data_IF_518607808437
#
_entry.id   IF_518607808437
#
_cell.length_a   1.000
_cell.length_b   1.000
_cell.length_c   1.000
_cell.angle_alpha   90.00
_cell.angle_beta   90.00
_cell.angle_gamma   90.00
#
_symmetry.space_group_name_H-M   'P 1'
#
loop_
_entity.id
_entity.type
_entity.pdbx_description
1 polymer ?
#
# COMPACT_ATOMS: atom_id res chain seq x y z
N UNK A 1 25.10 -63.01 55.68
CA UNK A 1 26.05 -62.06 56.16
C UNK A 1 26.17 -60.95 54.92
N UNK A 2 25.72 -60.11 54.90
CA UNK A 2 25.64 -58.22 54.60
C UNK A 2 25.43 -58.49 52.88
N UNK A 3 23.94 -57.64 52.47
CA UNK A 3 23.52 -57.19 51.67
C UNK A 3 23.84 -55.66 52.36
N UNK A 4 24.78 -54.66 51.29
CA UNK A 4 24.50 -53.48 51.77
C UNK A 4 24.14 -52.57 50.20
N UNK A 5 23.75 -52.50 50.44
CA UNK A 5 22.87 -51.33 49.17
C UNK A 5 23.37 -50.00 49.52
N UNK A 6 24.49 -49.72 48.56
CA UNK A 6 24.89 -48.55 48.06
C UNK A 6 23.66 -47.51 47.67
N UNK A 7 22.99 -46.75 48.62
CA UNK A 7 22.26 -45.87 47.86
C UNK A 7 23.78 -44.39 47.12
N UNK A 8 23.04 -44.46 45.82
CA UNK A 8 24.06 -43.48 45.49
C UNK A 8 23.12 -41.90 45.61
N UNK A 9 23.65 -41.09 46.55
CA UNK A 9 23.79 -39.92 47.06
C UNK A 9 23.86 -39.11 45.61
N UNK A 10 22.82 -38.88 44.84
CA UNK A 10 23.38 -37.66 44.11
C UNK A 10 23.38 -36.37 44.56
N UNK A 11 24.61 -35.35 44.68
CA UNK A 11 24.95 -34.68 45.18
C UNK A 11 24.24 -33.86 44.00
N UNK A 12 23.40 -32.77 44.19
CA UNK A 12 22.43 -31.69 44.20
C UNK A 12 23.64 -30.42 44.35
N UNK A 13 24.76 -30.53 42.77
CA UNK A 13 25.78 -29.31 43.03
C UNK A 13 24.72 -27.92 42.99
N UNK A 14 24.28 -27.50 43.52
CA UNK A 14 23.53 -26.15 43.32
C UNK A 14 24.41 -25.33 42.05
N UNK A 15 24.20 -25.55 41.15
CA UNK A 15 24.30 -24.35 40.12
C UNK A 15 24.92 -23.04 40.42
N UNK A 16 25.96 -22.55 41.36
CA UNK A 16 26.29 -20.60 41.41
C UNK A 16 25.09 -20.24 40.55
N UNK A 17 24.86 -18.89 40.77
CA UNK A 17 24.24 -18.13 39.57
C UNK A 17 24.95 -17.56 38.81
N UNK A 18 26.53 -17.64 39.06
CA UNK A 18 27.78 -17.17 38.46
C UNK A 18 27.94 -18.34 37.27
N UNK A 19 28.24 -18.87 37.47
CA UNK A 19 28.43 -20.54 36.63
C UNK A 19 27.16 -20.53 35.60
N UNK A 20 25.93 -20.15 36.06
CA UNK A 20 25.01 -20.34 34.94
C UNK A 20 24.81 -19.37 33.70
N UNK A 21 25.26 -17.84 34.65
CA UNK A 21 25.37 -16.96 34.08
C UNK A 21 26.74 -17.10 32.84
N UNK A 22 27.80 -17.60 33.05
CA UNK A 22 29.10 -18.03 32.16
C UNK A 22 28.68 -18.80 31.26
N UNK A 23 27.55 -19.66 31.72
CA UNK A 23 27.19 -20.98 30.78
C UNK A 23 26.08 -20.21 29.11
N UNK A 24 25.39 -18.83 29.93
CA UNK A 24 24.61 -18.17 29.05
C UNK A 24 25.39 -17.11 28.52
N UNK A 25 26.52 -16.72 29.05
CA UNK A 25 27.62 -15.81 28.01
C UNK A 25 28.30 -16.55 26.88
N UNK A 26 28.47 -18.15 26.92
CA UNK A 26 29.01 -18.78 26.64
C UNK A 26 28.48 -19.18 25.50
N UNK A 27 26.77 -19.21 25.50
CA UNK A 27 26.00 -20.08 24.28
C UNK A 27 26.01 -19.06 23.74
N UNK A 28 25.52 -17.52 23.95
CA UNK A 28 25.06 -16.42 23.71
C UNK A 28 26.56 -16.32 22.73
N UNK A 29 27.58 -15.80 22.77
CA UNK A 29 29.11 -15.28 22.40
C UNK A 29 28.99 -16.74 20.78
N UNK A 30 29.18 -18.21 21.28
CA UNK A 30 29.01 -19.32 19.96
C UNK A 30 27.53 -19.10 18.79
N UNK A 31 26.50 -18.69 19.57
CA UNK A 31 25.28 -18.73 18.94
C UNK A 31 25.64 -17.32 17.97
N UNK A 32 26.05 -16.26 18.38
CA UNK A 32 26.37 -15.05 17.32
C UNK A 32 27.59 -15.43 16.43
N UNK A 33 28.39 -15.93 17.03
CA UNK A 33 29.50 -16.64 15.77
C UNK A 33 29.25 -17.34 15.06
N UNK A 34 28.30 -18.40 15.08
CA UNK A 34 27.80 -19.01 14.37
C UNK A 34 26.51 -18.56 13.17
N UNK A 35 25.92 -17.47 13.81
CA UNK A 35 24.74 -16.41 12.91
C UNK A 35 25.53 -15.46 12.05
N UNK A 36 26.84 -14.96 12.39
CA UNK A 36 27.91 -14.68 11.52
C UNK A 36 28.62 -15.44 10.73
N UNK A 37 28.68 -16.45 10.83
CA UNK A 37 28.96 -17.41 9.97
C UNK A 37 28.10 -17.89 8.83
N UNK A 38 26.87 -17.97 9.45
CA UNK A 38 25.96 -18.07 8.46
C UNK A 38 25.84 -16.91 7.77
N UNK A 39 25.56 -15.98 8.39
CA UNK A 39 25.48 -14.47 7.17
C UNK A 39 26.81 -14.15 6.29
N UNK A 40 27.90 -14.49 6.34
CA UNK A 40 28.84 -14.57 5.83
C UNK A 40 28.71 -15.84 4.63
N UNK A 41 28.82 -17.02 5.16
CA UNK A 41 28.77 -17.98 4.17
C UNK A 41 28.09 -17.99 3.01
N UNK A 42 26.71 -17.30 3.47
CA UNK A 42 25.29 -17.56 2.77
C UNK A 42 25.55 -16.17 1.57
N UNK A 43 25.56 -15.30 2.11
CA UNK A 43 26.11 -14.32 1.23
C UNK A 43 27.12 -14.63 0.08
N UNK A 44 26.25 -14.63 -1.41
CA UNK A 44 27.39 -14.92 -2.26
C UNK A 44 27.68 -13.23 -2.97
N UNK A 45 29.03 -13.31 -3.48
CA UNK A 45 29.50 -12.38 -3.45
C UNK A 45 29.06 -11.06 -4.77
N UNK A 46 28.35 -11.94 -5.58
CA UNK A 46 27.30 -11.25 -7.06
C UNK A 46 25.99 -10.80 -6.19
N UNK A 47 25.54 -11.25 -4.77
CA UNK A 47 24.78 -10.34 -4.39
C UNK A 47 24.36 -8.58 -3.52
N UNK A 48 23.66 -8.07 -3.56
CA UNK A 48 23.88 -6.61 -3.15
C UNK A 48 24.00 -7.13 -1.73
N UNK A 49 25.43 -6.08 -1.45
CA UNK A 49 25.56 -5.53 0.06
C UNK A 49 24.78 -5.89 1.32
N UNK A 50 25.04 -6.89 2.31
CA UNK A 50 24.21 -6.91 3.26
C UNK A 50 24.29 -5.59 3.97
N UNK A 51 23.24 -5.21 4.49
CA UNK A 51 22.86 -3.71 5.60
C UNK A 51 22.40 -4.34 6.78
N UNK A 52 22.22 -3.82 7.56
CA UNK A 52 21.47 -4.07 9.03
C UNK A 52 21.67 -4.94 9.90
N UNK A 53 23.26 -5.46 10.02
CA UNK A 53 23.56 -6.82 10.49
C UNK A 53 23.97 -7.25 11.69
N UNK A 54 23.77 -6.22 12.67
CA UNK A 54 24.27 -5.78 14.04
C UNK A 54 24.35 -7.30 14.68
N UNK A 55 22.88 -7.70 14.91
CA UNK A 55 22.10 -8.99 15.30
C UNK A 55 22.11 -9.85 13.88
N UNK A 56 22.94 -10.83 12.95
CA UNK A 56 22.35 -11.31 12.01
C UNK A 56 20.79 -11.56 11.88
N UNK A 57 20.17 -11.89 10.76
CA UNK A 57 18.87 -12.08 10.75
C UNK A 57 17.59 -10.86 11.38
N UNK A 58 18.07 -10.64 13.02
CA UNK A 58 17.15 -10.18 13.80
C UNK A 58 17.42 -8.39 13.46
N UNK A 59 18.03 -8.13 13.69
CA UNK A 59 18.44 -6.32 13.57
C UNK A 59 17.51 -6.08 12.66
N UNK A 60 17.22 -6.72 11.23
CA UNK A 60 16.58 -5.53 10.24
C UNK A 60 14.91 -5.75 10.65
N UNK A 61 14.55 -6.90 11.06
CA UNK A 61 13.34 -6.93 11.68
C UNK A 61 13.05 -6.01 12.91
N UNK A 62 13.86 -6.14 13.83
CA UNK A 62 13.68 -4.91 14.76
C UNK A 62 13.67 -3.51 14.57
N UNK A 63 14.59 -3.14 13.51
CA UNK A 63 15.07 -1.62 12.80
C UNK A 63 13.34 -1.64 11.83
N UNK A 64 12.65 -2.31 11.51
CA UNK A 64 11.30 -2.28 10.29
C UNK A 64 10.77 -2.21 11.26
N UNK A 65 10.19 -2.60 12.34
CA UNK A 65 9.25 -3.07 13.37
C UNK A 65 9.07 -1.56 14.25
N UNK A 66 10.34 -1.29 14.86
CA UNK A 66 10.91 0.28 15.66
C UNK A 66 10.77 1.45 14.72
N UNK A 67 11.05 1.39 13.64
CA UNK A 67 11.08 2.49 13.02
C UNK A 67 9.74 2.60 11.97
N UNK A 68 9.10 2.10 12.04
CA UNK A 68 7.97 1.60 10.67
C UNK A 68 8.20 2.06 9.47
N UNK A 69 7.39 2.97 9.49
CA UNK A 69 7.21 3.99 8.12
C UNK A 69 8.58 4.28 7.78
N UNK A 70 9.93 4.88 8.51
CA UNK A 70 10.68 5.16 7.99
C UNK A 70 11.95 4.44 7.87
N UNK A 71 11.57 3.15 8.12
CA UNK A 71 12.73 2.26 7.80
C UNK A 71 13.54 2.54 6.81
N UNK A 72 13.04 2.27 5.98
CA UNK A 72 13.77 2.46 4.26
C UNK A 72 14.33 3.18 3.89
N UNK A 73 13.72 4.57 4.20
CA UNK A 73 13.95 6.05 3.96
C UNK A 73 14.95 6.47 4.96
N UNK A 74 15.31 5.90 5.91
CA UNK A 74 16.51 5.95 6.50
C UNK A 74 17.57 5.04 6.46
N UNK A 75 17.28 3.70 5.84
CA UNK A 75 18.16 3.22 5.13
C UNK A 75 18.88 3.39 4.11
N UNK A 76 18.07 3.87 3.22
CA UNK A 76 18.42 4.49 2.00
C UNK A 76 19.44 5.79 2.00
N UNK A 77 19.28 7.05 3.15
CA UNK A 77 19.53 7.87 3.66
C UNK A 77 20.83 7.69 3.91
N UNK A 78 21.05 6.56 4.94
CA UNK A 78 22.32 6.31 5.53
C UNK A 78 23.53 5.57 4.96
N UNK A 79 23.04 4.62 4.04
CA UNK A 79 23.72 3.66 3.55
C UNK A 79 23.94 4.11 1.54
N UNK A 80 22.98 4.73 1.13
CA UNK A 80 22.99 5.67 -0.09
C UNK A 80 23.68 4.47 -1.09
N UNK A 81 23.06 2.80 -0.67
CA UNK A 81 23.39 2.55 -1.62
C UNK A 81 22.30 2.06 -3.26
N UNK A 82 22.31 1.85 -4.25
CA UNK A 82 21.27 2.00 -5.25
C UNK A 82 20.62 0.76 -4.93
N UNK A 83 21.55 -0.48 -4.52
CA UNK A 83 20.73 -2.00 -3.86
C UNK A 83 20.90 -2.38 -2.83
N UNK A 84 20.34 -3.23 -1.83
CA UNK A 84 21.23 -3.91 -1.12
C UNK A 84 20.13 -4.52 -0.17
N UNK A 85 21.00 -5.73 0.28
CA UNK A 85 20.12 -7.43 0.95
C UNK A 85 19.66 -6.86 2.44
N UNK A 86 18.62 -7.20 2.89
CA UNK A 86 18.13 -7.56 4.11
C UNK A 86 17.90 -8.92 4.45
N UNK A 87 18.73 -9.35 5.32
CA UNK A 87 19.02 -10.62 5.48
C UNK A 87 17.77 -11.02 6.60
N UNK A 88 16.68 -11.71 6.23
CA UNK A 88 15.82 -12.37 7.40
C UNK A 88 16.02 -13.91 7.74
N UNK A 89 15.15 -14.19 8.94
CA UNK A 89 15.28 -15.40 8.96
C UNK A 89 14.28 -16.48 7.83
N UNK A 90 15.24 -17.55 7.18
CA UNK A 90 14.78 -17.98 6.33
C UNK A 90 14.45 -17.30 4.85
N UNK A 91 14.41 -16.07 5.02
CA UNK A 91 14.78 -15.22 3.47
C UNK A 91 15.38 -14.22 2.97
N UNK A 92 15.50 -13.78 2.28
CA UNK A 92 16.49 -12.82 1.43
C UNK A 92 15.34 -11.08 1.26
N UNK A 93 15.76 -10.44 1.32
CA UNK A 93 14.68 -9.17 0.79
C UNK A 93 15.98 -8.02 0.49
N UNK A 94 16.16 -8.16 -1.08
CA UNK A 94 16.64 -7.24 -2.05
C UNK A 94 15.67 -5.73 -1.97
N UNK A 95 16.38 -4.58 -1.42
CA UNK A 95 15.64 -3.26 -1.40
C UNK A 95 16.19 -2.65 -2.60
N UNK A 96 15.79 -1.92 -3.88
CA UNK A 96 16.09 -1.48 -4.52
C UNK A 96 16.03 0.19 -4.55
N UNK A 97 16.98 0.94 -4.74
CA UNK A 97 16.85 2.63 -4.57
C UNK A 97 16.99 3.32 -5.62
N UNK A 98 17.24 2.85 -6.52
CA UNK A 98 17.94 3.30 -7.73
C UNK A 98 16.75 3.36 -8.95
N UNK A 99 16.25 4.27 -9.52
CA UNK A 99 14.90 4.12 -10.33
C UNK A 99 15.24 3.61 -11.48
N UNK A 100 16.80 3.40 -11.85
CA UNK A 100 17.15 3.09 -13.31
C UNK A 100 16.96 1.62 -12.93
N UNK A 101 17.29 0.92 -11.71
CA UNK A 101 17.33 -0.67 -11.52
C UNK A 101 15.87 -0.99 -11.19
N UNK A 102 15.07 -0.34 -10.96
CA UNK A 102 13.84 -0.69 -10.11
C UNK A 102 13.28 -0.99 -11.56
N UNK A 103 13.38 0.02 -13.19
CA UNK A 103 12.69 -0.20 -14.19
C UNK A 103 13.09 -1.15 -14.89
N UNK A 104 14.94 -1.87 -14.97
CA UNK A 104 15.04 -2.81 -15.42
C UNK A 104 14.88 -4.37 -14.79
N UNK A 105 14.60 -4.20 -13.80
CA UNK A 105 14.16 -5.46 -12.76
C UNK A 105 12.51 -5.78 -12.48
N UNK A 106 12.01 -4.35 -13.25
CA UNK A 106 10.66 -4.39 -13.10
C UNK A 106 10.38 -5.16 -14.44
N UNK A 107 11.09 -4.72 -15.38
CA UNK A 107 11.14 -5.49 -17.17
C UNK A 107 11.24 -6.70 -17.07
N UNK A 108 11.36 -7.41 -15.89
CA UNK A 108 12.42 -8.56 -15.92
C UNK A 108 10.85 -9.36 -15.45
N UNK A 109 9.84 -9.11 -15.26
CA UNK A 109 8.88 -9.69 -14.34
C UNK A 109 8.60 -11.36 -14.64
N UNK A 110 9.19 -11.82 -16.05
CA UNK A 110 8.99 -12.96 -16.51
C UNK A 110 9.68 -14.30 -15.48
N UNK A 111 10.76 -13.20 -15.13
CA UNK A 111 11.97 -14.27 -14.43
C UNK A 111 11.64 -14.19 -13.09
N UNK A 112 11.18 -13.05 -12.45
CA UNK A 112 10.97 -12.64 -10.95
C UNK A 112 9.52 -12.87 -10.72
N UNK A 113 9.77 -13.67 -9.67
CA UNK A 113 7.82 -13.98 -9.65
C UNK A 113 7.32 -12.92 -8.40
N UNK A 114 6.89 -12.21 -8.91
CA UNK A 114 6.34 -11.02 -8.13
C UNK A 114 4.68 -11.34 -8.31
N UNK A 115 4.00 -12.18 -9.38
CA UNK A 115 2.45 -12.67 -9.09
C UNK A 115 2.58 -13.54 -8.28
N UNK A 116 3.67 -14.55 -7.70
CA UNK A 116 3.35 -15.64 -6.46
C UNK A 116 2.81 -15.14 -5.17
N UNK A 117 4.10 -13.95 -4.59
CA UNK A 117 3.66 -13.22 -3.63
C UNK A 117 2.47 -12.52 -4.00
N UNK A 118 1.91 -12.34 -4.74
CA UNK A 118 0.46 -10.91 -5.19
C UNK A 118 -0.63 -12.17 -4.61
N UNK A 119 -0.39 -13.28 -5.57
CA UNK A 119 -1.35 -14.50 -5.33
C UNK A 119 -1.60 -15.46 -4.12
N UNK A 120 -0.34 -15.29 -3.01
CA UNK A 120 -0.27 -15.46 -2.04
C UNK A 120 -0.97 -14.62 -1.01
N UNK A 121 -0.67 -13.40 -1.22
CA UNK A 121 -1.51 -11.93 -0.48
C UNK A 121 -3.13 -12.15 -0.71
N UNK A 122 -3.45 -12.54 -1.88
CA UNK A 122 -4.66 -12.57 -2.10
C UNK A 122 -5.55 -13.63 -2.10
N UNK A 123 -4.69 -14.90 -1.72
CA UNK A 123 -4.96 -16.18 -1.35
C UNK A 123 -5.50 -15.80 0.08
N UNK A 124 -4.53 -15.38 0.94
CA UNK A 124 -4.90 -15.40 2.66
C UNK A 124 -5.28 -13.64 2.77
N UNK A 125 -5.56 -13.16 2.19
CA UNK A 125 -5.60 -11.65 2.92
C UNK A 125 -7.56 -11.43 2.67
N UNK A 126 -7.44 -11.94 1.05
CA UNK A 126 -8.70 -11.31 0.25
C UNK A 126 -10.08 -11.64 0.67
N UNK A 127 -10.17 -13.05 1.68
CA UNK A 127 -11.09 -13.75 2.21
C UNK A 127 -11.60 -14.48 1.22
N UNK A 128 -11.13 -15.02 0.05
CA UNK A 128 -11.42 -15.46 -1.17
C UNK A 128 -11.98 -16.91 -0.90
N UNK A 129 -13.25 -17.37 -1.44
CA UNK A 129 -13.27 -19.27 -1.67
C UNK A 129 -12.02 -19.55 -1.66
N UNK A 130 -12.31 -20.91 -1.11
CA UNK A 130 -10.75 -21.42 -1.71
C UNK A 130 -10.75 -21.92 -2.87
N UNK A 131 -12.01 -22.27 -4.44
CA UNK A 131 -11.84 -21.84 -5.59
C UNK A 131 -11.80 -21.16 -5.75
N UNK A 132 -12.01 -19.56 -5.47
CA UNK A 132 -11.45 -18.48 -6.40
C UNK A 132 -9.77 -18.55 -6.04
N UNK A 133 -9.08 -18.44 -4.60
CA UNK A 133 -7.66 -18.55 -4.78
C UNK A 133 -7.09 -19.58 -5.68
N UNK A 134 -7.54 -20.92 -5.86
CA UNK A 134 -7.12 -22.07 -6.60
C UNK A 134 -6.72 -21.81 -7.90
N UNK A 135 -7.76 -20.04 -8.32
CA UNK A 135 -7.95 -19.70 -9.86
C UNK A 135 -7.25 -18.71 -9.91
N UNK A 136 -6.84 -17.80 -8.79
CA UNK A 136 -6.15 -16.86 -8.53
C UNK A 136 -4.42 -17.51 -8.95
N UNK A 137 -4.30 -18.50 -7.98
CA UNK A 137 -2.67 -18.91 -8.34
C UNK A 137 -2.69 -19.95 -8.96
N UNK A 138 -3.39 -20.56 -10.11
CA UNK A 138 -3.26 -21.37 -11.04
C UNK A 138 -2.45 -20.98 -12.27
N UNK A 139 -1.66 -20.93 -12.68
CA UNK A 139 -0.50 -20.87 -13.77
C UNK A 139 -0.44 -18.91 -13.83
N UNK A 140 -0.14 -19.06 -12.59
CA UNK A 140 0.76 -17.47 -12.51
C UNK A 140 1.43 -16.78 -12.99
N UNK A 141 2.14 -17.03 -13.96
CA UNK A 141 3.33 -16.85 -14.78
C UNK A 141 3.16 -16.73 -16.62
N UNK A 142 1.57 -17.36 -16.80
CA UNK A 142 1.31 -17.83 -18.24
C UNK A 142 0.52 -17.04 -18.22
N UNK A 143 0.57 -16.48 -19.69
CA UNK A 143 -0.65 -15.26 -20.21
C UNK A 143 -1.51 -15.87 -20.33
N UNK A 144 -2.59 -16.73 -20.33
CA UNK A 144 -3.77 -16.91 -20.45
C UNK A 144 -4.34 -17.45 -18.41
N UNK A 145 -3.57 -17.17 -17.29
CA UNK A 145 -3.47 -16.95 -16.14
C UNK A 145 -4.28 -15.75 -15.70
N UNK A 146 -4.84 -16.13 -14.63
CA UNK A 146 -5.92 -15.24 -13.58
C UNK A 146 -5.35 -13.88 -13.71
N UNK A 147 -4.44 -14.03 -12.94
CA UNK A 147 -3.15 -12.76 -13.16
C UNK A 147 -2.55 -12.15 -14.05
N UNK A 148 -2.00 -13.15 -15.19
CA UNK A 148 -1.47 -12.38 -16.09
C UNK A 148 -2.55 -11.94 -17.24
N UNK A 149 -3.99 -12.43 -17.32
CA UNK A 149 -5.12 -11.75 -17.88
C UNK A 149 -5.75 -10.57 -17.40
N UNK A 150 -5.52 -10.16 -15.93
CA UNK A 150 -6.23 -9.00 -15.13
C UNK A 150 -5.58 -7.96 -15.85
N UNK A 151 -4.76 -7.70 -16.40
CA UNK A 151 -4.26 -6.16 -17.15
C UNK A 151 -5.09 -6.01 -17.83
N UNK A 152 -5.19 -7.04 -18.72
CA UNK A 152 -5.85 -7.32 -20.13
C UNK A 152 -7.21 -6.17 -20.09
N UNK A 153 -8.05 -7.30 -19.14
CA UNK A 153 -9.74 -6.51 -19.10
C UNK A 153 -9.80 -5.43 -18.10
N UNK A 154 -8.74 -5.02 -17.17
CA UNK A 154 -8.86 -3.67 -16.39
C UNK A 154 -8.51 -2.42 -17.55
N UNK A 155 -7.08 -2.31 -18.17
CA UNK A 155 -6.51 -1.70 -19.24
C UNK A 155 -7.70 -1.66 -20.27
N UNK A 156 -8.77 -2.43 -20.84
CA UNK A 156 -9.48 -2.05 -21.94
C UNK A 156 -10.40 -1.09 -21.07
N UNK A 157 -11.16 -1.20 -20.05
CA UNK A 157 -12.17 -0.30 -19.42
C UNK A 157 -11.46 0.88 -19.03
N UNK A 158 -10.20 1.22 -18.40
CA UNK A 158 -9.55 2.33 -18.35
C UNK A 158 -8.93 3.03 -19.01
N UNK A 159 -8.92 2.88 -20.33
CA UNK A 159 -7.75 3.39 -21.63
C UNK A 159 -8.57 4.44 -21.78
N UNK A 160 -8.81 5.59 -22.48
CA UNK A 160 -9.16 6.21 -23.37
C UNK A 160 -10.11 5.69 -24.04
N UNK A 161 -11.17 5.94 -24.45
CA UNK A 161 -12.42 5.82 -24.86
C UNK A 161 -13.63 5.27 -24.40
N UNK A 162 -14.55 5.00 -25.31
CA UNK A 162 -16.05 5.30 -24.82
C UNK A 162 -16.09 4.71 -22.92
N UNK A 163 -15.68 3.51 -22.96
CA UNK A 163 -15.68 3.13 -21.20
C UNK A 163 -15.35 3.84 -20.06
N UNK A 164 -13.86 4.34 -20.31
CA UNK A 164 -13.30 5.12 -18.95
C UNK A 164 -14.46 6.50 -19.46
N UNK A 165 -15.09 7.19 -20.40
CA UNK A 165 -15.90 8.61 -20.95
C UNK A 165 -16.62 8.41 -19.85
N UNK A 166 -17.64 7.10 -19.79
CA UNK A 166 -18.77 6.67 -19.41
C UNK A 166 -18.41 6.47 -17.88
N UNK A 167 -17.52 6.42 -17.47
CA UNK A 167 -17.12 6.31 -15.91
C UNK A 167 -17.10 7.65 -15.28
N UNK A 168 -15.93 8.20 -16.40
CA UNK A 168 -15.42 10.00 -16.10
C UNK A 168 -17.08 10.74 -16.00
N UNK A 169 -17.75 10.61 -17.04
CA UNK A 169 -18.81 11.51 -17.37
C UNK A 169 -20.32 11.19 -15.70
N UNK A 170 -20.17 9.88 -15.34
CA UNK A 170 -20.82 9.36 -13.86
C UNK A 170 -20.24 10.49 -13.10
N UNK A 171 -18.60 10.26 -12.33
CA UNK A 171 -18.03 10.91 -11.47
C UNK A 171 -18.25 12.22 -11.23
N UNK A 172 -18.04 12.51 -12.95
CA UNK A 172 -18.32 14.42 -12.62
C UNK A 172 -19.16 14.45 -12.35
N UNK A 173 -20.90 13.87 -13.10
CA UNK A 173 -22.31 14.33 -12.21
C UNK A 173 -22.45 14.44 -10.87
N UNK A 174 -21.85 13.05 -10.39
CA UNK A 174 -21.99 13.08 -8.90
C UNK A 174 -21.40 14.07 -8.39
N UNK A 175 -20.05 14.94 -8.64
CA UNK A 175 -19.66 16.07 -7.96
C UNK A 175 -19.99 17.12 -8.46
N UNK A 176 -20.88 17.40 -9.48
CA UNK A 176 -20.99 18.89 -9.67
C UNK A 176 -22.74 18.64 -8.89
N UNK A 177 -23.51 17.52 -9.01
CA UNK A 177 -24.21 17.60 -8.50
C UNK A 177 -24.22 17.98 -6.76
N UNK A 178 -23.18 17.16 -6.09
CA UNK A 178 -22.64 17.54 -5.24
C UNK A 178 -22.53 19.32 -4.38
N UNK A 179 -21.82 19.68 -5.28
CA UNK A 179 -20.82 20.80 -5.03
C UNK A 179 -22.23 21.65 -5.62
N UNK A 180 -23.74 21.48 -6.27
CA UNK A 180 -24.40 22.00 -6.26
C UNK A 180 -25.65 22.38 -5.14
N UNK A 181 -25.38 21.46 -4.08
CA UNK A 181 -26.22 21.40 -2.75
C UNK A 181 -25.37 22.14 -2.18
N UNK A 182 -23.77 22.16 -1.96
CA UNK A 182 -22.83 22.49 -1.32
C UNK A 182 -23.75 24.54 -1.64
N UNK A 183 -23.40 24.93 -2.62
CA UNK A 183 -23.86 25.85 -3.24
C UNK A 183 -25.11 26.42 -3.22
N UNK A 184 -26.04 25.78 -2.74
CA UNK A 184 -27.35 26.51 -2.08
C UNK A 184 -27.07 26.73 -0.80
N UNK A 185 -26.16 26.08 0.24
CA UNK A 185 -26.15 26.19 1.75
C UNK A 185 -25.50 27.76 1.46
N UNK A 186 -25.40 28.33 3.30
CA UNK A 186 -25.00 29.56 3.41
C UNK A 186 -23.30 28.88 3.98
N UNK A 187 -22.58 30.18 4.03
CA UNK A 187 -21.19 29.29 4.55
C UNK A 187 -21.27 28.89 5.97
N UNK A 188 -20.81 27.38 5.68
CA UNK A 188 -20.56 26.02 6.34
C UNK A 188 -19.50 25.79 7.13
N UNK A 189 -18.94 25.97 7.90
CA UNK A 189 -18.16 25.55 8.47
C UNK A 189 -18.01 23.48 8.21
N UNK A 190 -16.93 23.07 7.67
CA UNK A 190 -16.48 21.53 7.48
C UNK A 190 -15.02 21.37 7.53
N UNK A 191 -14.83 20.11 7.89
CA UNK A 191 -13.97 19.27 7.79
C UNK A 191 -13.28 19.04 6.16
N UNK A 192 -12.38 19.83 6.26
CA UNK A 192 -12.00 19.29 4.44
C UNK A 192 -11.31 18.39 4.21
N UNK A 193 -10.42 17.59 4.79
CA UNK A 193 -10.18 16.62 4.36
C UNK A 193 -11.26 15.28 4.23
N UNK A 194 -11.74 15.41 5.46
CA UNK A 194 -12.57 14.27 5.39
C UNK A 194 -14.32 14.35 4.36
N UNK A 195 -14.29 15.74 4.28
CA UNK A 195 -14.88 16.10 3.18
C UNK A 195 -14.51 15.76 1.63
N UNK A 196 -13.28 16.23 1.23
CA UNK A 196 -12.73 15.86 0.31
C UNK A 196 -12.64 14.48 -0.15
N UNK A 197 -12.35 13.56 0.70
CA UNK A 197 -12.57 12.14 1.04
C UNK A 197 -13.90 11.78 0.50
N UNK A 198 -14.61 11.97 1.00
CA UNK A 198 -16.17 11.39 0.73
C UNK A 198 -16.45 12.26 -0.70
N UNK A 199 -16.43 13.22 -0.95
CA UNK A 199 -16.81 13.87 -2.61
C UNK A 199 -16.35 13.08 -3.70
N UNK A 200 -14.77 12.43 -3.37
CA UNK A 200 -14.23 11.83 -4.24
C UNK A 200 -14.23 10.31 -3.99
N UNK A 201 -14.81 9.89 -2.88
CA UNK A 201 -14.86 8.09 -2.94
C UNK A 201 -16.31 8.23 -3.43
N UNK A 202 -17.45 8.97 -3.08
CA UNK A 202 -18.75 8.78 -3.91
C UNK A 202 -18.29 8.86 -5.21
N UNK A 203 -17.78 9.76 -6.08
CA UNK A 203 -17.81 10.26 -7.28
C UNK A 203 -16.85 8.69 -7.92
N UNK A 204 -15.83 8.27 -7.11
CA UNK A 204 -15.16 7.32 -7.95
C UNK A 204 -15.88 5.55 -7.85
N UNK A 205 -16.46 5.86 -6.72
CA UNK A 205 -17.23 4.35 -6.53
C UNK A 205 -18.53 4.30 -7.59
N UNK A 206 -19.11 5.21 -7.62
CA UNK A 206 -20.15 5.75 -8.70
C UNK A 206 -20.02 5.09 -10.27
N UNK A 207 -18.95 5.83 -10.30
CA UNK A 207 -18.25 6.09 -11.86
C UNK A 207 -17.67 4.27 -12.14
N UNK A 208 -17.61 3.56 -11.19
CA UNK A 208 -16.54 2.03 -10.74
C UNK A 208 -17.49 1.13 -10.90
N UNK A 209 -18.48 1.22 -9.90
CA UNK A 209 -19.69 0.24 -9.07
C UNK A 209 -21.35 0.32 -10.08
N UNK A 210 -21.29 1.78 -10.15
CA UNK A 210 -22.83 2.31 -11.07
C UNK A 210 -23.69 1.99 -10.18
N UNK A 211 -24.96 2.08 -10.46
CA UNK A 211 -26.36 1.17 -9.98
C UNK A 211 -25.99 0.48 -8.84
N UNK A 212 -24.84 -0.24 -8.35
CA UNK A 212 -24.80 -1.16 -7.20
C UNK A 212 -23.79 -0.62 -6.54
N UNK A 213 -23.81 0.66 -6.12
CA UNK A 213 -22.46 1.09 -5.66
C UNK A 213 -22.28 0.65 -4.41
N UNK A 214 -22.16 -0.32 -3.22
CA UNK A 214 -22.11 -0.21 -1.83
C UNK A 214 -21.74 0.68 -0.88
N UNK A 215 -21.01 1.65 -1.49
CA UNK A 215 -20.44 3.34 -0.91
C UNK A 215 -21.85 4.08 -0.43
N UNK A 216 -22.59 3.94 -1.12
CA UNK A 216 -24.09 4.27 -0.74
C UNK A 216 -24.22 3.99 0.81
N UNK A 217 -23.92 2.73 1.33
CA UNK A 217 -24.51 3.04 2.82
C UNK A 217 -23.21 3.27 3.34
N UNK A 218 -23.49 4.42 4.31
CA UNK A 218 -22.40 4.42 5.50
C UNK A 218 -21.31 3.88 6.22
N UNK A 219 -21.80 2.76 6.40
CA UNK A 219 -21.16 1.90 7.31
C UNK A 219 -20.21 1.11 6.50
N UNK A 220 -20.34 1.12 4.88
CA UNK A 220 -19.35 0.56 3.40
C UNK A 220 -17.81 2.07 4.42
N UNK A 221 -18.53 3.00 3.75
CA UNK A 221 -17.59 4.08 4.14
C UNK A 221 -17.10 4.70 5.19
N UNK A 222 -17.22 4.32 6.43
CA UNK A 222 -16.51 4.12 7.55
C UNK A 222 -15.92 3.24 7.64
N UNK A 223 -15.97 2.09 7.19
CA UNK A 223 -15.62 0.94 7.44
C UNK A 223 -14.32 0.98 6.27
N UNK A 224 -14.23 1.74 5.17
CA UNK A 224 -12.89 2.35 4.22
C UNK A 224 -12.35 2.95 4.97
N UNK A 225 -12.47 3.91 5.64
CA UNK A 225 -11.58 4.77 6.23
C UNK A 225 -11.23 4.58 7.77
N UNK A 226 -11.11 3.28 8.05
CA UNK A 226 -10.30 2.72 9.27
C UNK A 226 -8.92 3.29 9.42
N UNK A 227 -8.40 3.74 10.61
CA UNK A 227 -7.31 4.12 10.97
C UNK A 227 -6.78 3.42 11.93
N UNK A 228 -7.34 2.38 12.54
CA UNK A 228 -6.40 1.07 13.34
C UNK A 228 -6.07 0.04 12.49
N UNK A 229 -5.14 -0.16 12.53
CA UNK A 229 -4.25 -1.75 12.37
C UNK A 229 -4.78 -2.30 12.95
N UNK A 230 -5.50 -3.53 12.42
CA UNK A 230 -6.39 -4.44 12.87
C UNK A 230 -5.78 -6.06 12.35
N UNK A 231 -4.58 -6.87 12.84
CA UNK A 231 -4.24 -8.06 12.07
C UNK A 231 -4.99 -9.00 12.17
N UNK A 232 -6.18 -9.06 13.25
CA UNK A 232 -6.60 -10.16 13.21
C UNK A 232 -8.32 -9.74 12.43
N UNK A 233 -8.17 -8.78 11.36
CA UNK A 233 -9.43 -8.30 10.86
C UNK A 233 -10.03 -9.31 9.91
N UNK A 234 -9.11 -10.15 9.29
CA UNK A 234 -9.22 -11.27 8.36
C UNK A 234 -8.93 -12.60 8.57
N UNK A 235 -9.01 -13.06 10.47
CA UNK A 235 -8.69 -13.88 10.92
C UNK A 235 -9.54 -15.07 10.87
N UNK A 236 -9.71 -16.24 11.17
CA UNK A 236 -10.71 -17.15 10.94
C UNK A 236 -11.28 -17.21 12.50
N UNK A 237 -12.61 -17.00 12.26
CA UNK A 237 -13.63 -17.38 13.35
C UNK A 237 -14.10 -15.60 14.26
N UNK A 238 -13.54 -14.78 13.20
CA UNK A 238 -14.13 -13.07 13.64
C UNK A 238 -15.35 -13.10 12.74
N UNK A 239 -16.28 -11.53 13.16
CA UNK A 239 -16.97 -11.15 12.22
C UNK A 239 -17.03 -10.92 10.96
N UNK A 240 -17.29 -11.53 9.68
CA UNK A 240 -16.98 -11.66 8.74
C UNK A 240 -16.98 -9.92 7.91
N UNK A 241 -15.79 -8.62 7.74
CA UNK A 241 -15.84 -7.88 7.24
C UNK A 241 -16.16 -7.77 6.04
N UNK A 242 -17.08 -6.84 5.56
CA UNK A 242 -17.12 -6.85 4.05
C UNK A 242 -15.71 -6.31 3.12
N UNK A 243 -15.53 -7.10 1.97
CA UNK A 243 -14.06 -7.33 1.35
C UNK A 243 -13.81 -6.16 0.20
N UNK A 244 -14.97 -5.48 0.33
CA UNK A 244 -14.60 -3.80 -0.22
C UNK A 244 -13.83 -2.96 0.70
N UNK A 245 -13.69 -3.60 2.30
CA UNK A 245 -12.57 -2.76 3.27
C UNK A 245 -11.19 -3.24 2.67
N UNK A 246 -11.04 -4.29 2.22
CA UNK A 246 -9.68 -4.54 1.61
C UNK A 246 -9.10 -3.39 0.89
N UNK A 247 -7.39 -3.02 1.04
CA UNK A 247 -6.96 -2.32 0.35
C UNK A 247 -5.20 -3.08 0.00
N UNK A 248 -6.00 -3.23 -1.35
CA UNK A 248 -4.38 -4.17 -1.99
C UNK A 248 -3.71 -2.55 -2.72
N UNK A 249 -2.64 -2.48 -2.34
CA UNK A 249 -1.71 -1.48 -3.51
C UNK A 249 -0.18 -1.92 -3.72
N UNK A 250 0.28 -1.70 -4.77
CA UNK A 250 1.38 -1.41 -5.28
C UNK A 250 1.93 -2.96 -5.96
N UNK A 251 2.78 -3.13 -6.84
CA UNK A 251 3.68 -4.11 -7.70
C UNK A 251 3.04 -4.60 -9.28
N UNK A 252 2.72 -3.73 -10.13
CA UNK A 252 2.59 -3.33 -11.30
C UNK A 252 3.70 -3.41 -12.08
N UNK A 253 4.05 -3.43 -13.13
CA UNK A 253 5.05 -3.65 -14.27
C UNK A 253 4.85 -1.91 -14.93
N UNK A 254 3.67 -1.64 -14.78
CA UNK A 254 2.86 -1.10 -15.95
C UNK A 254 2.31 0.49 -14.87
N UNK A 255 2.02 1.28 -15.37
CA UNK A 255 1.52 2.62 -14.47
C UNK A 255 0.04 1.90 -14.27
N UNK A 256 -0.51 2.94 -12.80
CA UNK A 256 -1.63 2.32 -12.77
C UNK A 256 -2.71 2.81 -13.40
N UNK A 257 -3.59 1.49 -14.18
CA UNK A 257 -4.77 1.71 -15.34
C UNK A 257 -5.70 2.45 -15.28
N UNK A 258 -6.07 3.40 -13.61
CA UNK A 258 -7.11 3.94 -13.05
C UNK A 258 -6.11 5.09 -13.25
N UNK A 259 -5.43 5.88 -13.68
CA UNK A 259 -4.69 7.02 -13.68
C UNK A 259 -5.13 8.37 -14.13
N UNK A 260 -5.53 7.88 -15.72
CA UNK A 260 -6.76 8.85 -16.50
C UNK A 260 -8.20 9.43 -16.04
N UNK A 261 -8.54 7.92 -15.10
CA UNK A 261 -9.89 8.20 -14.49
C UNK A 261 -9.77 9.22 -12.88
N UNK A 262 -8.80 8.47 -12.55
CA UNK A 262 -8.38 9.40 -11.16
C UNK A 262 -8.17 10.77 -11.57
N UNK A 263 -6.90 11.12 -12.34
CA UNK A 263 -6.71 12.73 -12.67
C UNK A 263 -7.73 13.38 -13.52
N UNK A 264 -8.76 12.84 -13.94
CA UNK A 264 -9.88 13.67 -14.78
C UNK A 264 -10.47 13.77 -13.38
N UNK A 265 -10.92 13.13 -12.60
CA UNK A 265 -11.74 13.36 -11.14
C UNK A 265 -11.23 14.52 -10.11
N UNK A 266 -9.78 14.65 -10.04
CA UNK A 266 -9.03 15.66 -9.76
C UNK A 266 -8.86 16.72 -10.13
N UNK A 267 -8.85 17.01 -11.24
CA UNK A 267 -8.91 18.25 -12.02
C UNK A 267 -10.17 19.00 -12.33
N UNK A 268 -11.33 17.48 -12.63
CA UNK A 268 -13.04 18.16 -12.42
C UNK A 268 -13.35 18.97 -10.63
N UNK A 269 -12.92 18.09 -9.76
CA UNK A 269 -13.64 18.28 -8.09
C UNK A 269 -12.78 19.54 -8.19
N UNK A 270 -11.22 19.71 -8.25
CA UNK A 270 -10.41 21.13 -8.57
C UNK A 270 -10.90 22.26 -8.63
N UNK A 271 -10.87 22.21 -10.30
CA UNK A 271 -11.79 23.28 -10.79
C UNK A 271 -12.99 23.95 -10.44
N UNK A 272 -13.89 22.88 -10.27
CA UNK A 272 -15.48 23.05 -9.31
C UNK A 272 -15.03 24.01 -8.23
N UNK A 273 -14.49 23.35 -7.15
CA UNK A 273 -13.76 24.03 -6.56
C UNK A 273 -13.90 25.46 -6.17
N UNK A 274 -12.35 25.84 -7.01
CA UNK A 274 -11.80 26.88 -7.26
C UNK A 274 -12.46 27.62 -7.62
N UNK A 275 -13.77 27.85 -8.83
CA UNK A 275 -14.62 28.53 -9.21
C UNK A 275 -16.35 28.82 -8.69
N UNK A 276 -16.41 27.96 -7.69
CA UNK A 276 -17.44 28.22 -7.37
C UNK A 276 -17.63 28.57 -5.40
N UNK A 277 -16.17 28.00 -5.13
CA UNK A 277 -16.52 28.37 -3.00
C UNK A 277 -14.69 29.21 -3.11
N UNK A 278 -15.13 30.15 -2.57
CA UNK A 278 -14.35 30.49 -1.02
C UNK A 278 -14.01 29.64 -0.16
N UNK A 279 -12.67 29.32 0.11
CA UNK A 279 -12.42 28.46 1.01
C UNK A 279 -11.28 28.90 2.11
N UNK A 280 -12.00 29.48 3.24
CA UNK A 280 -10.94 29.91 4.67
C UNK A 280 -10.87 28.92 5.51
N UNK A 281 -9.63 29.26 6.34
CA UNK A 281 -9.75 28.65 7.38
C UNK A 281 -10.39 28.72 8.44
N UNK A 282 -11.10 28.18 9.07
CA UNK A 282 -11.53 28.97 10.35
C UNK A 282 -10.74 29.69 11.50
N UNK A 283 -9.75 29.21 11.40
CA UNK A 283 -8.45 29.46 12.40
C UNK A 283 -8.08 31.38 11.83
N UNK A 284 -8.58 32.07 10.53
CA UNK A 284 -8.26 32.51 9.76
C UNK A 284 -6.16 32.38 8.94
N UNK A 285 -5.66 31.55 9.87
CA UNK A 285 -4.56 30.95 9.18
C UNK A 285 -4.32 30.26 8.29
N UNK A 286 -3.57 29.56 7.41
CA UNK A 286 -3.53 28.12 6.66
C UNK A 286 -2.07 27.69 7.52
N UNK A 287 -2.41 26.47 7.92
CA UNK A 287 -1.44 25.70 8.87
C UNK A 287 -1.49 24.65 7.98
N UNK A 288 -0.08 24.03 7.56
CA UNK A 288 0.03 22.89 6.55
C UNK A 288 0.29 21.63 7.36
N UNK A 289 -0.79 20.57 7.90
CA UNK A 289 -0.49 19.48 8.47
C UNK A 289 0.59 18.64 8.63
N UNK A 290 0.58 18.25 9.54
CA UNK A 290 1.62 17.04 9.37
C UNK A 290 1.30 15.46 8.78
N UNK A 291 2.32 14.69 8.68
CA UNK A 291 1.76 13.50 8.34
C UNK A 291 2.26 12.52 8.80
N UNK A 292 3.59 12.66 9.67
CA UNK A 292 4.59 12.30 10.66
C UNK A 292 3.51 10.50 11.01
N UNK A 293 2.95 10.53 11.17
CA UNK A 293 2.10 9.03 11.32
C UNK A 293 1.41 8.77 10.29
N UNK A 294 1.91 9.04 9.00
CA UNK A 294 1.27 8.26 7.72
C UNK A 294 1.89 6.92 7.44
N UNK A 295 0.95 5.62 7.32
CA UNK A 295 1.57 4.52 6.67
C UNK A 295 2.39 4.72 5.95
N UNK A 296 3.35 3.90 5.36
CA UNK A 296 4.54 3.67 4.72
C UNK A 296 3.98 3.17 3.31
N UNK A 297 3.00 1.98 3.49
CA UNK A 297 2.13 1.53 2.54
C UNK A 297 1.10 2.42 1.91
N UNK A 298 0.92 3.75 2.07
CA UNK A 298 0.03 5.13 1.52
C UNK A 298 1.02 5.32 0.30
N UNK A 299 0.40 5.10 -1.20
CA UNK A 299 0.99 6.11 -2.01
C UNK A 299 1.58 7.39 -1.60
N UNK A 300 0.15 8.23 -0.63
CA UNK A 300 0.15 9.63 -0.14
C UNK A 300 0.44 9.41 1.13
N UNK A 301 1.17 10.76 2.01
CA UNK A 301 0.87 11.04 3.28
C UNK A 301 -0.42 11.73 3.66
N UNK A 302 -0.92 11.08 4.89
CA UNK A 302 -2.12 11.42 5.48
C UNK A 302 -2.16 12.13 6.51
N UNK A 303 -2.51 13.21 6.21
CA UNK A 303 -2.77 14.39 7.40
C UNK A 303 -3.06 13.51 9.22
N UNK A 304 -2.68 14.05 9.95
CA UNK A 304 -2.50 13.55 11.31
C UNK A 304 -4.14 13.73 12.09
N UNK A 305 -4.37 15.36 11.11
CA UNK A 305 -5.78 15.72 11.85
C UNK A 305 -6.17 16.73 10.41
N UNK A 306 -7.78 16.36 10.78
CA UNK A 306 -8.08 17.35 9.79
C UNK A 306 -7.83 18.84 9.82
N UNK A 307 -8.72 19.94 8.90
CA UNK A 307 -8.17 21.04 8.86
C UNK A 307 -9.66 21.83 8.78
N UNK A 308 -10.23 22.77 9.76
CA UNK A 308 -11.89 22.98 9.81
C UNK A 308 -11.44 24.03 8.69
N UNK A 309 -12.07 24.63 8.25
CA UNK A 309 -12.37 25.52 6.94
C UNK A 309 -14.26 25.88 6.79
N UNK A 310 -14.19 27.18 6.55
CA UNK A 310 -15.57 27.49 6.04
C UNK A 310 -15.46 27.56 4.43
N UNK A 311 -16.95 26.65 4.17
CA UNK A 311 -16.83 27.01 2.69
C UNK A 311 -17.96 27.66 2.52
N UNK A 312 -17.47 28.82 1.70
CA UNK A 312 -18.38 29.95 1.16
C UNK A 312 -18.31 29.82 -0.09
N UNK A 313 -20.20 29.88 -0.59
CA UNK A 313 -20.45 30.03 -2.07
C UNK A 313 -20.05 31.18 -2.92
N UNK A 314 -19.68 31.25 -4.17
CA UNK A 314 -18.74 32.48 -4.70
C UNK A 314 -19.89 33.20 -5.24
N UNK A 315 -20.74 32.62 -5.60
CA UNK A 315 -21.79 33.49 -6.28
C UNK A 315 -23.41 32.25 -6.48
N UNK A 316 -24.61 33.15 -6.97
CA UNK A 316 -25.41 32.05 -7.10
C UNK A 316 -25.92 31.40 -8.49
N UNK A 317 -24.73 31.66 -9.75
CA UNK A 317 -24.89 31.29 -10.83
C UNK A 317 -25.16 29.76 -10.80
N UNK A 318 -26.30 29.19 -11.92
CA UNK A 318 -26.29 27.73 -11.85
C UNK A 318 -25.77 27.28 -13.30
N UNK A 319 -24.46 26.22 -12.77
CA UNK A 319 -23.23 25.71 -12.94
C UNK A 319 -24.16 24.49 -14.09
N UNK A 320 -23.92 24.78 -15.16
CA UNK A 320 -24.06 23.23 -16.40
C UNK A 320 -22.82 22.75 -16.56
N UNK A 321 -22.21 21.75 -15.79
CA UNK A 321 -21.36 20.97 -15.96
C UNK A 321 -21.61 19.62 -16.97
N UNK A 322 -20.61 19.83 -17.90
CA UNK A 322 -20.95 18.40 -19.01
C UNK A 322 -19.28 17.95 -19.62
N UNK A 323 -19.24 16.63 -19.21
CA UNK A 323 -17.69 16.19 -20.04
C UNK A 323 -18.26 15.63 -21.89
N UNK A 324 -17.16 16.16 -22.90
CA UNK A 324 -17.85 15.67 -23.18
C UNK A 324 -17.01 14.05 -24.20
N UNK A 325 -15.93 13.58 -23.19
CA UNK A 325 -14.90 12.89 -23.13
C UNK A 325 -13.38 12.76 -24.08
N UNK A 326 -12.78 11.89 -24.62
CA UNK A 326 -11.14 12.46 -24.70
C UNK A 326 -11.50 11.62 -25.86
N UNK A 327 -10.92 11.83 -26.88
CA UNK A 327 -10.41 11.03 -28.58
C UNK A 327 -9.16 10.77 -28.11
N UNK A 328 -8.17 11.46 -27.21
CA UNK A 328 -6.82 10.77 -26.51
C UNK A 328 -6.52 11.05 -25.08
N UNK A 329 -5.93 9.76 -24.86
CA UNK A 329 -5.24 9.71 -22.98
C UNK A 329 -5.40 11.09 -22.44
N UNK A 330 -5.28 11.63 -21.91
CA UNK A 330 -4.43 12.65 -20.73
C UNK A 330 -3.17 12.78 -21.07
N UNK A 331 -2.10 13.57 -21.33
CA UNK A 331 -0.74 13.26 -20.81
C UNK A 331 -0.18 13.58 -19.74
N UNK A 332 -0.40 12.86 -19.18
CA UNK A 332 -0.25 12.92 -17.04
C UNK A 332 1.50 12.59 -16.49
N UNK A 333 2.19 11.35 -18.00
CA UNK A 333 3.05 10.72 -17.54
C UNK A 333 3.71 11.12 -18.76
N UNK A 334 5.44 11.09 -18.46
CA UNK A 334 6.44 10.97 -19.79
C UNK A 334 5.73 9.53 -20.79
N UNK A 335 5.29 8.68 -20.27
CA UNK A 335 4.91 7.32 -20.99
C UNK A 335 3.48 7.80 -22.03
N UNK A 336 2.89 8.84 -21.35
CA UNK A 336 1.92 9.50 -22.27
C UNK A 336 2.13 10.61 -23.56
N UNK A 337 3.54 11.10 -23.37
CA UNK A 337 3.83 12.67 -24.14
C UNK A 337 4.41 12.31 -25.50
N UNK A 338 5.01 11.19 -25.59
CA UNK A 338 5.11 10.45 -26.65
C UNK A 338 4.87 9.04 -26.96
N UNK A 339 4.95 8.51 -28.67
CA UNK A 339 4.10 7.51 -28.85
C UNK A 339 4.98 6.58 -28.93
N UNK A 340 6.24 6.35 -27.89
CA UNK A 340 7.21 5.56 -27.35
C UNK A 340 5.73 4.13 -26.59
N UNK A 341 5.32 3.44 -27.65
CA UNK A 341 4.91 1.78 -27.08
C UNK A 341 6.13 1.46 -27.02
N UNK A 342 6.79 0.78 -25.90
CA UNK A 342 8.04 -0.03 -25.86
C UNK A 342 7.56 -0.87 -26.96
N UNK A 343 8.90 -1.14 -27.81
CA UNK A 343 8.73 -1.85 -28.70
C UNK A 343 9.43 -3.21 -27.94
N UNK A 344 8.37 -3.75 -26.94
CA UNK A 344 8.21 -5.33 -27.15
C UNK A 344 8.66 -6.44 -28.08
N UNK A 345 10.30 -6.28 -28.00
CA UNK A 345 10.66 -7.14 -28.80
C UNK A 345 10.48 -8.84 -28.25
N UNK A 346 10.07 -9.53 -29.17
CA UNK A 346 9.00 -10.80 -29.17
C UNK A 346 9.90 -11.52 -27.86
#
# INVERSE_FOLDING_TARGET
MSFSVGIIELDHKTFSMSSVLQIAAGVAAATYVLLLALLRFTQHEKEPASISDTIPFITPIINMTLKGGDFHRQMRDKYNLPIYTLRLPGSRMYIVNSASLITSIQAQFRALSFTAIEANIAANLLGCKKETVDIIGRDVNKDHGYLMSFPKYVHSALSAGPALDAMNRRAIQVIAGSLDAWSKKKTTEIQLWKWVRHELLMASTEGVYGPKNPFRDPTMEEAWYVDTFDHERFAAGKKRVNLVAFRGFGGGTTLCPGRHFASTEILMFSALLVLRFDLRPVIGTWIKPTTANSSLVNAMPVPNSDINIELRPRNENVWKVSFSGYDKGMEISAEDMDGVAPELGH
#
